data_IF_118686115555
#
_entry.id   IF_118686115555
#
_cell.length_a   1.000
_cell.length_b   1.000
_cell.length_c   1.000
_cell.angle_alpha   90.00
_cell.angle_beta   90.00
_cell.angle_gamma   90.00
#
_symmetry.space_group_name_H-M   'P 1'
#
loop_
_entity.id
_entity.type
_entity.pdbx_description
1 polymer ?
#
# COMPACT_ATOMS: atom_id res chain seq x y z
N UNK A 1 -6.34 22.52 -8.40
CA UNK A 1 -6.53 21.24 -8.85
C UNK A 1 -5.96 19.99 -8.17
N UNK A 2 -6.43 18.79 -7.62
CA UNK A 2 -5.77 17.90 -7.65
C UNK A 2 -5.30 17.25 -8.54
N UNK A 3 -3.97 17.11 -9.03
CA UNK A 3 -3.16 16.46 -10.23
C UNK A 3 -3.81 14.56 -9.86
N UNK A 4 -4.62 14.35 -9.12
CA UNK A 4 -5.08 12.67 -8.98
C UNK A 4 -6.25 12.70 -10.95
N UNK A 5 -5.84 11.91 -11.09
CA UNK A 5 -7.50 11.95 -12.14
C UNK A 5 -8.44 11.04 -11.58
N UNK A 6 -9.42 11.46 -11.84
CA UNK A 6 -10.76 10.98 -11.77
C UNK A 6 -10.41 9.39 -12.18
N UNK A 7 -11.10 8.33 -11.10
CA UNK A 7 -10.78 6.73 -11.05
C UNK A 7 -11.90 6.35 -11.80
N UNK A 8 -11.80 5.12 -12.76
CA UNK A 8 -13.62 4.50 -13.25
C UNK A 8 -12.90 3.21 -12.22
N UNK A 9 -14.41 3.25 -12.04
CA UNK A 9 -14.96 1.96 -11.66
C UNK A 9 -14.92 0.38 -12.57
N UNK A 10 -14.14 -0.26 -11.58
CA UNK A 10 -13.91 -1.42 -12.59
C UNK A 10 -13.66 -2.84 -11.76
N UNK A 11 -14.05 -3.72 -12.22
CA UNK A 11 -13.43 -4.86 -11.16
C UNK A 11 -12.34 -5.16 -10.69
N UNK A 12 -12.23 -5.97 -8.89
CA UNK A 12 -11.33 -6.61 -8.83
C UNK A 12 -10.17 -7.73 -9.50
N UNK A 13 -8.96 -7.79 -9.67
CA UNK A 13 -8.34 -8.89 -10.64
C UNK A 13 -8.56 -10.17 -10.11
N UNK A 14 -9.56 -10.98 -11.24
CA UNK A 14 -9.68 -12.60 -10.82
C UNK A 14 -8.46 -13.55 -11.08
N UNK A 15 -7.68 -12.84 -12.35
CA UNK A 15 -6.55 -13.88 -12.99
C UNK A 15 -5.30 -13.08 -12.30
N UNK A 16 -4.15 -13.51 -12.10
CA UNK A 16 -2.98 -13.10 -11.25
C UNK A 16 -1.67 -13.78 -12.27
N UNK A 17 -1.21 -12.56 -12.75
CA UNK A 17 0.42 -13.08 -12.98
C UNK A 17 1.06 -14.32 -12.98
N UNK A 18 1.62 -15.26 -13.13
CA UNK A 18 2.19 -16.12 -12.52
C UNK A 18 3.04 -15.67 -11.63
N UNK A 19 3.62 -16.63 -10.66
CA UNK A 19 4.65 -16.23 -9.57
C UNK A 19 5.99 -16.55 -10.36
N UNK A 20 7.26 -15.71 -9.95
CA UNK A 20 8.57 -15.96 -10.50
C UNK A 20 9.37 -16.79 -9.93
N UNK A 21 8.98 -16.32 -8.13
CA UNK A 21 9.29 -16.76 -7.05
C UNK A 21 8.88 -17.88 -6.17
N UNK A 22 9.55 -18.70 -5.06
CA UNK A 22 8.95 -19.45 -4.43
C UNK A 22 8.61 -18.95 -3.40
N UNK A 23 8.79 -17.81 -2.65
CA UNK A 23 8.73 -17.11 -1.55
C UNK A 23 7.39 -17.15 -0.61
N UNK A 24 7.29 -17.79 0.09
CA UNK A 24 6.16 -17.98 1.66
C UNK A 24 5.77 -16.97 2.20
N UNK A 25 4.89 -16.47 3.20
CA UNK A 25 4.76 -15.23 3.89
C UNK A 25 5.11 -16.15 5.00
N UNK A 26 5.91 -15.59 6.17
CA UNK A 26 6.18 -15.76 7.33
C UNK A 26 5.91 -14.96 8.76
N UNK A 27 4.94 -15.17 9.47
CA UNK A 27 4.57 -13.85 9.87
C UNK A 27 5.73 -13.36 10.80
N UNK A 28 6.55 -14.04 11.84
CA UNK A 28 7.82 -13.51 12.11
C UNK A 28 8.75 -12.83 11.47
N UNK A 29 8.48 -12.70 10.20
CA UNK A 29 9.38 -12.14 9.62
C UNK A 29 8.71 -10.66 8.45
N UNK A 30 7.40 -10.80 8.85
CA UNK A 30 6.67 -9.74 7.95
C UNK A 30 6.36 -8.64 8.26
N UNK A 31 6.06 -7.93 7.97
CA UNK A 31 5.04 -6.66 7.96
C UNK A 31 4.04 -6.15 7.29
N UNK A 32 3.01 -5.91 7.44
CA UNK A 32 2.17 -5.19 6.43
C UNK A 32 2.15 -3.72 6.68
N UNK A 33 2.41 -3.52 5.10
CA UNK A 33 2.24 -1.86 4.68
C UNK A 33 0.40 -1.58 4.62
N UNK A 34 0.01 -0.71 4.93
CA UNK A 34 -1.41 -0.08 4.47
C UNK A 34 -0.74 1.73 3.97
N UNK A 35 -0.80 1.60 2.73
CA UNK A 35 -0.02 2.22 1.87
C UNK A 35 -0.97 3.60 1.63
N UNK A 36 -0.69 4.56 1.98
CA UNK A 36 -1.51 5.86 1.75
C UNK A 36 -3.15 5.21 1.50
N UNK A 37 -3.97 4.85 2.46
CA UNK A 37 -5.36 4.81 2.95
C UNK A 37 -6.07 5.76 3.73
N UNK A 38 -5.73 6.98 3.29
CA UNK A 38 -6.30 8.53 3.61
C UNK A 38 -7.13 9.06 2.90
N UNK A 39 -8.19 9.21 3.52
CA UNK A 39 -9.30 9.95 2.64
C UNK A 39 -8.99 10.66 1.86
N UNK A 40 -8.44 11.79 1.96
CA UNK A 40 -7.59 12.12 0.24
C UNK A 40 -7.45 11.36 -0.58
N UNK A 41 -7.01 10.44 -0.84
CA UNK A 41 -6.60 9.30 -1.88
C UNK A 41 -7.78 8.22 -2.19
N UNK A 42 -8.30 8.07 -1.14
CA UNK A 42 -9.39 6.94 -1.30
C UNK A 42 -11.15 8.16 -1.99
N UNK A 43 -10.89 9.47 -1.64
CA UNK A 43 -12.08 9.90 -2.57
C UNK A 43 -12.69 9.73 -3.63
N UNK A 44 -11.62 9.60 -4.73
CA UNK A 44 -11.94 9.27 -6.50
C UNK A 44 -12.56 8.08 -6.27
N UNK A 45 -12.64 7.01 -5.65
CA UNK A 45 -13.10 5.91 -5.65
C UNK A 45 -14.64 5.34 -4.82
N UNK A 46 -15.58 4.75 -5.14
CA UNK A 46 -16.72 4.54 -4.84
C UNK A 46 -16.47 3.74 -3.63
N UNK A 47 -17.25 3.99 -2.64
CA UNK A 47 -17.37 2.88 -1.45
C UNK A 47 -18.41 1.68 -1.29
N UNK A 48 -19.16 2.10 -2.43
CA UNK A 48 -20.50 1.10 -2.55
C UNK A 48 -19.77 0.31 -3.73
N UNK A 49 -18.89 0.60 -4.55
CA UNK A 49 -18.25 -0.60 -5.89
C UNK A 49 -17.23 -0.61 -5.82
N UNK A 50 -17.00 -1.35 -6.79
CA UNK A 50 -15.39 -2.16 -7.02
C UNK A 50 -15.01 -0.66 -7.72
N UNK A 51 -13.50 -0.39 -7.78
CA UNK A 51 -12.26 -1.14 -7.02
C UNK A 51 -12.71 -1.03 -4.82
N UNK A 52 -13.21 0.36 -4.52
CA UNK A 52 -13.01 1.03 -3.59
C UNK A 52 -13.77 -0.01 -2.72
N UNK A 53 -14.77 -0.47 -2.57
CA UNK A 53 -15.66 -0.82 -1.68
C UNK A 53 -14.81 -2.59 -1.49
N UNK A 54 -13.92 -3.00 -2.73
CA UNK A 54 -13.54 -4.12 -2.40
C UNK A 54 -12.34 -4.10 -1.73
N UNK A 55 -11.55 -2.91 -2.26
CA UNK A 55 -10.27 -2.24 -1.71
C UNK A 55 -10.48 -2.20 0.09
N UNK A 56 -11.30 -1.77 0.57
CA UNK A 56 -11.41 -1.07 2.19
C UNK A 56 -11.77 -2.50 2.61
N UNK A 57 -12.56 -3.88 2.19
CA UNK A 57 -12.90 -4.79 3.38
C UNK A 57 -11.85 -5.56 3.11
N UNK A 58 -10.82 -6.03 1.81
CA UNK A 58 -9.74 -6.27 1.88
C UNK A 58 -8.88 -6.17 3.22
N UNK A 59 -8.22 -4.88 2.61
CA UNK A 59 -7.34 -4.16 3.44
C UNK A 59 -7.42 -4.25 5.07
N UNK A 60 -9.23 -4.15 5.46
CA UNK A 60 -9.60 -4.30 6.82
C UNK A 60 -8.81 -5.96 7.28
N UNK A 61 -9.63 -7.22 6.62
CA UNK A 61 -9.66 -8.20 6.69
C UNK A 61 -8.02 -8.23 7.08
N UNK A 62 -7.30 -7.87 6.01
CA UNK A 62 -5.36 -8.13 6.26
C UNK A 62 -5.07 -7.70 7.72
N UNK A 63 -5.13 -6.62 8.07
CA UNK A 63 -5.34 -5.59 9.07
C UNK A 63 -5.48 -6.58 10.36
N UNK A 64 -6.40 -7.36 10.03
CA UNK A 64 -7.11 -7.64 11.47
C UNK A 64 -6.71 -8.74 11.54
N UNK A 65 -6.28 -9.66 10.36
CA UNK A 65 -5.35 -11.19 10.66
C UNK A 65 -3.97 -10.88 10.66
N UNK A 66 -3.29 -9.71 10.19
CA UNK A 66 -1.99 -9.78 10.32
C UNK A 66 -1.46 -9.39 12.21
N UNK A 67 -2.58 -8.20 12.48
CA UNK A 67 -2.52 -7.85 14.03
C UNK A 67 -2.74 -8.88 14.96
N UNK A 68 -3.85 -10.15 14.79
CA UNK A 68 -3.70 -10.96 15.06
C UNK A 68 -2.79 -12.35 15.24
N UNK A 69 -1.99 -12.07 14.50
CA UNK A 69 -0.70 -13.35 14.18
C UNK A 69 0.87 -12.68 14.42
N UNK A 70 0.67 -11.38 15.19
CA UNK A 70 1.94 -10.38 15.58
C UNK A 70 2.39 -9.99 14.42
N UNK A 71 2.17 -10.09 12.96
CA UNK A 71 2.68 -9.18 12.09
C UNK A 71 2.38 -7.70 12.26
N UNK A 72 3.55 -7.02 12.77
CA UNK A 72 3.37 -5.64 13.00
C UNK A 72 2.50 -5.11 11.38
N UNK A 73 1.96 -4.06 11.81
CA UNK A 73 1.24 -3.28 10.98
C UNK A 73 1.24 -1.79 10.97
N UNK A 74 2.17 -1.70 9.62
CA UNK A 74 2.66 -0.56 9.15
C UNK A 74 1.29 0.82 8.13
N UNK A 75 1.76 1.60 8.49
CA UNK A 75 0.75 2.81 8.14
C UNK A 75 1.77 3.98 7.32
N UNK A 76 1.72 4.18 6.29
CA UNK A 76 2.32 5.94 5.54
C UNK A 76 0.80 6.77 5.34
N UNK A 77 1.49 7.84 5.38
CA UNK A 77 0.97 9.21 5.77
C UNK A 77 1.12 10.20 5.41
N UNK A 78 0.59 11.40 4.43
CA UNK A 78 1.20 12.34 4.22
C UNK A 78 0.68 13.11 4.87
N UNK A 79 1.52 13.92 5.62
CA UNK A 79 1.37 14.78 6.46
C UNK A 79 0.56 16.18 5.97
N UNK A 80 0.01 16.09 5.05
CA UNK A 80 -0.62 17.03 4.40
C UNK A 80 0.30 18.68 4.47
N UNK A 81 -0.73 19.91 3.50
CA UNK A 81 0.46 21.35 3.97
C UNK A 81 1.69 21.28 3.41
N UNK A 82 2.28 20.69 2.71
CA UNK A 82 3.76 19.97 2.45
C UNK A 82 3.78 21.95 1.89
N UNK A 83 5.24 22.02 2.70
CA UNK A 83 6.42 22.93 1.99
C UNK A 83 6.49 23.13 0.36
N UNK A 84 6.52 24.47 -0.20
CA UNK A 84 7.25 24.25 -1.81
C UNK A 84 8.30 23.08 -1.37
N UNK A 85 9.90 23.19 -1.14
CA UNK A 85 10.42 22.55 -0.55
C UNK A 85 10.21 21.38 -0.47
N UNK A 86 9.67 20.88 0.83
CA UNK A 86 9.43 19.73 0.94
C UNK A 86 8.73 18.92 -0.27
N UNK A 87 7.41 19.49 -0.92
CA UNK A 87 6.84 18.97 -2.21
C UNK A 87 7.71 18.87 -3.33
N UNK A 88 8.54 19.91 -3.55
CA UNK A 88 9.35 19.52 -4.92
C UNK A 88 8.60 19.42 -6.46
N UNK A 89 9.27 18.37 -6.77
CA UNK A 89 8.86 17.90 -8.02
C UNK A 89 7.47 16.96 -7.93
N UNK A 90 7.14 16.72 -6.85
CA UNK A 90 5.51 16.25 -6.35
C UNK A 90 4.42 17.09 -7.24
N UNK A 91 5.36 18.39 -6.98
CA UNK A 91 4.40 19.83 -7.44
C UNK A 91 3.45 19.69 -8.83
N UNK A 92 4.87 19.35 -9.61
CA UNK A 92 4.55 19.19 -11.30
C UNK A 92 4.00 18.97 -11.82
N UNK A 93 3.55 17.64 -11.26
CA UNK A 93 2.90 16.40 -11.49
C UNK A 93 1.67 16.14 -10.73
N UNK A 94 1.01 16.20 -9.59
CA UNK A 94 -0.15 16.45 -8.55
C UNK A 94 -0.13 17.24 -7.86
N UNK A 95 0.09 18.97 -8.08
CA UNK A 95 0.12 19.84 -7.80
C UNK A 95 0.25 20.08 -6.34
N UNK A 96 -0.11 21.04 -5.03
CA UNK A 96 -0.27 20.91 -3.51
C UNK A 96 -0.15 20.03 -3.30
N UNK A 97 -1.22 18.97 -3.47
CA UNK A 97 -1.36 17.64 -2.38
C UNK A 97 -2.71 18.47 -2.06
N UNK A 98 -2.53 17.60 -0.75
CA UNK A 98 -3.76 17.57 0.17
C UNK A 98 -3.96 19.00 1.37
N UNK A 99 -4.63 18.88 2.14
CA UNK A 99 -4.36 20.10 3.20
C UNK A 99 -3.93 18.75 4.75
N UNK A 100 -3.65 19.34 5.59
CA UNK A 100 -3.38 18.69 6.52
C UNK A 100 -4.82 18.33 7.61
N UNK A 101 -5.85 18.79 6.93
CA UNK A 101 -6.94 18.58 7.73
C UNK A 101 -7.40 17.15 7.85
N UNK A 102 -8.15 16.58 8.71
CA UNK A 102 -8.53 15.90 9.39
C UNK A 102 -9.11 15.06 7.85
N UNK A 103 -10.19 15.19 7.30
CA UNK A 103 -11.22 15.29 6.38
C UNK A 103 -10.23 14.62 4.88
N UNK A 104 -8.87 14.91 4.90
CA UNK A 104 -7.68 14.50 4.35
C UNK A 104 -7.27 14.18 4.73
N UNK A 105 -5.92 14.06 5.26
CA UNK A 105 -5.19 13.19 6.52
C UNK A 105 -4.94 11.94 6.52
N UNK A 106 -6.49 12.00 7.37
CA UNK A 106 -6.38 10.75 8.50
C UNK A 106 -6.72 9.64 7.55
N UNK A 107 -6.04 8.18 8.50
CA UNK A 107 -6.60 6.79 7.58
C UNK A 107 -7.62 7.27 7.64
N UNK A 108 -8.62 6.33 6.33
CA UNK A 108 -9.75 6.20 6.57
C UNK A 108 -10.94 5.35 7.53
N UNK A 109 -11.44 5.46 8.20
CA UNK A 109 -12.35 4.65 8.70
C UNK A 109 -11.92 3.29 9.13
N UNK A 110 -12.24 2.06 9.18
CA UNK A 110 -12.24 0.71 10.21
C UNK A 110 -10.86 0.71 9.89
N UNK A 111 -9.86 1.17 9.44
CA UNK A 111 -8.22 1.18 9.26
C UNK A 111 -7.67 1.84 9.80
N UNK A 112 -8.38 2.34 11.25
CA UNK A 112 -7.27 3.80 11.95
C UNK A 112 -6.69 2.76 12.71
N UNK A 113 -5.07 3.65 12.29
CA UNK A 113 -4.22 2.79 13.13
C UNK A 113 -4.55 2.63 15.40
N UNK A 114 -4.40 0.94 15.29
CA UNK A 114 -3.96 1.13 16.46
C UNK A 114 -2.89 1.68 17.65
N UNK A 115 -2.98 1.61 18.57
CA UNK A 115 -1.89 1.54 19.54
C UNK A 115 -0.72 0.76 19.68
N UNK A 116 0.01 0.68 18.62
CA UNK A 116 1.59 0.03 18.77
C UNK A 116 1.91 0.15 17.38
N UNK A 117 1.23 0.27 16.31
CA UNK A 117 0.88 0.07 14.88
C UNK A 117 1.53 1.14 14.23
N UNK A 118 2.75 1.09 13.54
CA UNK A 118 3.75 1.86 13.10
C UNK A 118 3.51 2.94 11.95
N UNK A 119 3.19 4.21 12.16
CA UNK A 119 3.20 4.84 11.49
C UNK A 119 4.10 5.76 11.02
N UNK A 120 4.51 6.29 9.58
CA UNK A 120 5.39 7.23 8.67
C UNK A 120 5.01 7.90 7.98
N UNK A 121 5.66 8.99 8.37
CA UNK A 121 5.19 9.75 7.50
C UNK A 121 5.78 9.76 5.63
N UNK A 122 4.59 10.20 4.98
CA UNK A 122 5.31 9.71 3.61
C UNK A 122 5.71 10.98 2.45
N UNK A 123 6.36 11.10 2.07
CA UNK A 123 7.54 12.19 1.67
C UNK A 123 7.51 12.09 -0.52
N UNK A 124 7.08 10.53 -0.54
CA UNK A 124 7.21 10.69 -2.08
C UNK A 124 7.00 9.46 -1.79
N UNK A 125 6.78 8.47 -3.32
CA UNK A 125 6.07 7.53 -3.89
C UNK A 125 7.17 6.32 -2.93
N UNK A 126 8.01 5.71 -3.03
CA UNK A 126 8.24 4.83 -1.91
C UNK A 126 8.33 5.10 -0.75
N UNK A 127 7.59 4.36 -0.11
CA UNK A 127 7.46 4.53 1.44
C UNK A 127 9.07 4.88 2.67
N UNK A 128 10.28 3.92 1.87
CA UNK A 128 11.14 4.22 2.72
C UNK A 128 11.89 5.73 2.11
N UNK A 129 11.40 6.31 1.25
CA UNK A 129 12.27 7.52 1.09
C UNK A 129 11.95 8.44 2.35
N UNK A 130 13.13 8.93 2.86
CA UNK A 130 12.77 10.02 4.14
C UNK A 130 11.42 9.80 5.06
N UNK A 131 11.94 8.21 5.57
CA UNK A 131 11.57 7.41 6.69
C UNK A 131 12.45 6.94 7.12
N UNK A 132 12.05 5.79 8.56
CA UNK A 132 12.47 5.51 9.33
C UNK A 132 11.97 3.99 9.16
N UNK A 133 11.36 3.06 7.75
CA UNK A 133 11.12 2.43 7.64
C UNK A 133 11.44 1.21 7.61
N UNK A 134 12.75 1.12 6.94
CA UNK A 134 13.90 0.13 6.51
C UNK A 134 14.63 -0.22 7.98
N UNK A 135 15.35 0.69 8.75
CA UNK A 135 15.67 0.54 9.85
C UNK A 135 14.94 0.00 11.16
N UNK A 136 13.04 0.72 10.67
CA UNK A 136 12.65 -0.11 12.14
C UNK A 136 12.27 -1.92 11.69
N UNK A 137 12.06 -2.49 10.00
CA UNK A 137 11.92 -3.50 9.70
C UNK A 137 13.36 -4.07 10.27
N UNK A 138 14.79 -3.80 9.97
CA UNK A 138 15.74 -4.44 10.70
C UNK A 138 15.84 -4.56 11.74
N UNK A 139 16.22 -3.46 12.51
CA UNK A 139 15.91 -3.63 13.91
C UNK A 139 14.98 -4.58 14.72
N UNK A 140 13.67 -4.83 13.79
CA UNK A 140 12.61 -5.26 14.25
C UNK A 140 12.85 -7.12 13.63
N UNK A 141 13.99 -7.43 12.81
CA UNK A 141 14.30 -8.54 12.21
C UNK A 141 13.15 -8.88 11.17
N UNK A 142 12.90 -8.11 10.56
CA UNK A 142 11.65 -8.35 9.21
C UNK A 142 12.46 -8.33 8.11
N UNK A 143 11.93 -8.70 7.00
CA UNK A 143 12.66 -9.08 6.02
C UNK A 143 11.48 -9.39 4.66
N UNK A 144 10.36 -9.27 5.35
CA UNK A 144 9.14 -9.40 4.15
C UNK A 144 8.13 -8.30 4.85
N UNK A 145 7.81 -8.05 3.53
CA UNK A 145 6.96 -6.53 3.38
C UNK A 145 5.55 -6.87 2.53
N UNK A 146 4.30 -7.31 3.25
CA UNK A 146 2.92 -7.26 2.68
C UNK A 146 2.63 -5.78 2.14
N UNK A 147 2.07 -5.34 1.13
CA UNK A 147 1.41 -4.46 0.57
C UNK A 147 0.40 -4.28 -0.11
N UNK A 148 0.13 -3.75 0.84
CA UNK A 148 -1.75 -3.00 0.62
C UNK A 148 -2.05 -1.52 0.58
N UNK A 149 -3.09 -0.99 -0.48
CA UNK A 149 -3.61 0.12 -0.80
C UNK A 149 -3.42 0.90 -1.88
N UNK A 150 -2.70 2.26 -2.05
CA UNK A 150 -3.42 3.18 -2.91
C UNK A 150 -1.93 4.35 -3.06
N UNK A 151 -1.96 4.04 -4.80
CA UNK A 151 -1.83 3.79 -6.09
C UNK A 151 -0.85 2.75 -6.38
N UNK A 152 -1.54 1.94 -6.92
CA UNK A 152 -0.89 0.10 -7.34
C UNK A 152 0.49 0.63 -8.21
N UNK A 153 0.17 1.77 -9.47
CA UNK A 153 1.36 2.06 -10.42
C UNK A 153 2.42 3.13 -10.14
N UNK A 154 1.65 3.76 -8.88
CA UNK A 154 2.77 4.41 -8.32
C UNK A 154 3.10 4.24 -6.91
N UNK A 155 2.75 4.80 -6.20
CA UNK A 155 3.73 4.80 -4.35
C UNK A 155 3.78 2.78 -4.22
N UNK A 156 2.35 2.10 -4.39
CA UNK A 156 2.83 0.94 -4.37
C UNK A 156 3.72 0.20 -4.84
N UNK A 157 3.85 0.29 -6.39
CA UNK A 157 4.96 0.03 -7.61
C UNK A 157 6.47 0.46 -7.10
N UNK A 158 6.37 1.56 -6.39
CA UNK A 158 8.02 2.29 -6.33
C UNK A 158 8.45 1.51 -4.93
N UNK A 159 7.30 1.62 -3.46
CA UNK A 159 7.62 0.91 -2.76
C UNK A 159 8.75 -0.37 -2.70
N UNK A 160 7.09 -1.36 -3.75
CA UNK A 160 8.15 -2.57 -3.90
C UNK A 160 9.24 -2.92 -4.49
N UNK A 161 9.48 -1.92 -5.23
CA UNK A 161 10.69 -1.80 -6.23
C UNK A 161 12.31 -1.34 -5.40
N UNK A 162 11.34 -0.55 -4.33
CA UNK A 162 12.88 0.19 -3.32
C UNK A 162 13.19 -0.90 -2.35
N UNK A 163 11.77 -1.72 -1.78
CA UNK A 163 11.64 -2.97 -0.54
C UNK A 163 12.85 -4.15 -1.32
N UNK A 164 12.68 -4.45 -2.77
CA UNK A 164 13.19 -5.56 -3.49
C UNK A 164 14.59 -5.11 -3.41
N UNK A 165 14.96 -3.96 -3.92
CA UNK A 165 16.60 -3.24 -3.96
C UNK A 165 17.49 -3.68 -2.31
N UNK A 166 16.70 -2.97 -1.17
CA UNK A 166 17.12 -3.44 -0.26
C UNK A 166 17.09 -4.81 0.56
N UNK A 167 16.72 -6.03 -0.14
CA UNK A 167 16.60 -7.59 -0.29
C UNK A 167 15.66 -7.73 0.83
N UNK A 168 14.28 -6.95 0.98
CA UNK A 168 13.10 -7.29 1.43
C UNK A 168 12.61 -8.15 0.36
N UNK A 169 11.53 -9.66 0.80
CA UNK A 169 10.33 -10.13 -0.11
C UNK A 169 9.74 -9.64 -0.06
N UNK A 170 8.43 -9.04 -1.24
CA UNK A 170 7.44 -8.42 -1.77
C UNK A 170 6.37 -9.40 -1.69
N UNK A 171 5.20 -9.42 -1.13
CA UNK A 171 3.89 -9.75 -0.87
C UNK A 171 3.42 -8.61 -1.78
N UNK A 172 2.64 -8.74 -2.66
CA UNK A 172 1.63 -7.42 -2.97
C UNK A 172 0.11 -7.90 -3.59
N UNK A 173 -0.27 -7.81 -2.69
CA UNK A 173 -2.01 -7.87 -2.62
C UNK A 173 -2.74 -7.66 -3.40
N UNK A 174 -2.91 -8.16 -4.51
CA UNK A 174 -3.43 -7.64 -5.61
C UNK A 174 -4.62 -7.15 -5.69
N UNK A 175 -5.40 -8.09 -5.01
CA UNK A 175 -7.25 -7.03 -4.67
C UNK A 175 -7.51 -6.77 -3.19
N UNK A 176 -6.08 -6.20 -2.70
CA UNK A 176 -5.93 -4.93 -1.97
C UNK A 176 -5.45 -3.97 -2.08
N UNK A 177 -5.05 -3.79 -3.36
CA UNK A 177 -4.22 -2.81 -3.82
C UNK A 177 -5.29 -2.15 -5.17
N UNK A 178 -5.47 -0.68 -5.31
CA UNK A 178 -6.33 -0.09 -6.41
C UNK A 178 -5.42 1.13 -7.48
N UNK A 179 -6.14 0.77 -7.86
CA UNK A 179 -5.26 2.38 -8.80
C UNK A 179 -6.05 3.19 -9.69
N UNK A 180 -6.04 3.91 -10.54
CA UNK A 180 -6.75 5.18 -11.01
C UNK A 180 -8.00 4.14 -12.05
N UNK A 181 -7.68 3.12 -12.97
CA UNK A 181 -8.48 2.22 -13.90
C UNK A 181 -7.47 0.98 -13.50
N UNK A 182 -8.09 -0.11 -14.42
CA UNK A 182 -7.86 -1.38 -14.70
C UNK A 182 -6.47 -1.61 -15.73
N UNK A 183 -6.27 -0.52 -16.20
CA UNK A 183 -5.35 -0.77 -17.13
C UNK A 183 -3.44 -0.64 -16.38
N UNK A 184 -3.60 0.52 -15.39
CA UNK A 184 -3.07 1.08 -14.27
C UNK A 184 -2.68 0.14 -13.17
N UNK A 185 -3.42 -0.96 -13.16
CA UNK A 185 -3.91 -1.63 -11.79
C UNK A 185 -3.08 -2.64 -12.47
N UNK A 186 -3.51 -3.47 -13.68
CA UNK A 186 -3.09 -4.74 -14.24
C UNK A 186 -1.12 -4.27 -14.19
N UNK A 187 -0.73 -3.30 -14.97
CA UNK A 187 0.39 -2.70 -15.25
C UNK A 187 1.47 -3.28 -14.02
N UNK A 188 0.74 -2.58 -12.92
CA UNK A 188 1.43 -2.28 -11.90
C UNK A 188 1.51 -3.86 -11.41
N UNK A 189 0.71 -4.58 -11.17
CA UNK A 189 0.84 -6.51 -10.66
C UNK A 189 1.45 -7.21 -11.85
N UNK A 190 1.36 -6.99 -13.20
CA UNK A 190 2.32 -7.69 -13.91
C UNK A 190 3.93 -7.31 -13.66
N UNK A 191 4.07 -6.27 -13.32
CA UNK A 191 5.54 -5.29 -13.15
C UNK A 191 5.97 -6.14 -12.14
N UNK A 192 5.05 -5.90 -11.18
CA UNK A 192 5.43 -6.45 -9.53
C UNK A 192 6.06 -8.06 -9.97
N UNK A 193 5.20 -9.03 -10.29
CA UNK A 193 5.04 -10.54 -10.23
C UNK A 193 6.35 -10.55 -10.83
N UNK A 194 6.94 -9.84 -11.81
CA UNK A 194 8.06 -10.06 -13.25
C UNK A 194 9.42 -9.68 -12.30
N UNK A 195 9.06 -8.55 -11.44
CA UNK A 195 10.55 -7.88 -11.36
C UNK A 195 10.60 -8.24 -9.85
N UNK A 196 9.56 -7.73 -9.21
CA UNK A 196 10.30 -7.74 -7.49
C UNK A 196 9.62 -7.94 -6.50
N UNK A 197 8.25 -8.60 -6.72
CA UNK A 197 7.32 -9.26 -5.90
C UNK A 197 6.45 -10.88 -6.05
N UNK A 198 6.06 -11.02 -5.18
CA UNK A 198 5.61 -11.87 -5.61
C UNK A 198 3.77 -11.59 -5.68
N UNK A 199 2.91 -11.85 -6.53
CA UNK A 199 1.38 -10.94 -6.12
C UNK A 199 0.67 -12.63 -6.31
N UNK A 200 -0.29 -12.27 -5.06
CA UNK A 200 -1.49 -13.22 -4.50
C UNK A 200 -2.60 -12.46 -4.18
N UNK A 201 -3.38 -12.96 -3.84
CA UNK A 201 -4.89 -12.39 -3.31
C UNK A 201 -5.20 -12.72 -1.79
N UNK A 202 -5.62 -11.87 -1.17
CA UNK A 202 -6.11 -11.59 0.19
C UNK A 202 -6.01 -12.91 0.84
N UNK A 203 -7.30 -14.18 -0.06
CA UNK A 203 -7.35 -15.34 0.36
C UNK A 203 -6.09 -16.17 0.21
N UNK A 204 -5.40 -15.93 -0.59
CA UNK A 204 -3.65 -16.94 -0.66
C UNK A 204 -2.94 -16.34 0.26
N UNK A 205 -3.33 -15.15 0.63
CA UNK A 205 -2.37 -14.64 1.96
C UNK A 205 -2.96 -15.42 3.23
N UNK A 206 -4.33 -15.49 3.60
CA UNK A 206 -4.78 -15.63 4.41
C UNK A 206 -4.34 -17.36 4.75
N UNK A 207 -4.49 -17.96 3.76
CA UNK A 207 -4.05 -18.82 3.99
C UNK A 207 -2.51 -19.63 4.59
N UNK A 208 -1.71 -18.99 3.89
CA UNK A 208 -0.39 -18.90 4.74
C UNK A 208 -0.06 -18.45 6.21
N UNK A 209 -0.71 -17.24 6.02
CA UNK A 209 -0.85 -16.73 7.68
C UNK A 209 -1.32 -17.92 8.85
N UNK A 210 -2.55 -18.55 8.45
CA UNK A 210 -2.94 -19.49 8.98
C UNK A 210 -2.67 -20.69 9.75
N UNK A 211 -1.60 -21.02 8.50
CA UNK A 211 -1.08 -22.65 8.67
C UNK A 211 0.34 -21.71 8.91
#
# INVERSE_FOLDING_TARGET
>A
MTGIPSTTAYPMPDTLPPARVPWRLRPERAVLLLHDMQHYFLRPFSPTSAPGAALMRNCVTLRDRCAARGIPVAYTAQPGDMSDEDRGLLKDFWGVGMTAGPADREVAGELAPAPGDWTFTKWRYSAFHRSDLLDRMRRAGRDQLVVAGVYASTGILATALDAFAHDIQVFLVADAVADFDEAHHRLALDLAAERCARVLTTGDLLVEVTG
#
